data_IF_891545875018
#
_entry.id   IF_891545875018
#
_cell.length_a   1.000
_cell.length_b   1.000
_cell.length_c   1.000
_cell.angle_alpha   90.00
_cell.angle_beta   90.00
_cell.angle_gamma   90.00
#
_symmetry.space_group_name_H-M   'P 1'
#
loop_
_entity.id
_entity.type
_entity.pdbx_description
1 polymer ?
#
# COMPACT_ATOMS: atom_id res chain seq x y z
N UNK A 1 -0.53 -15.64 36.81
CA UNK A 1 -0.68 -15.58 34.77
C UNK A 1 -1.89 -16.43 33.79
N UNK A 2 -3.01 -16.12 34.03
CA UNK A 2 -3.66 -16.48 33.35
C UNK A 2 -3.70 -16.86 31.31
N UNK A 3 -4.09 -17.71 31.48
CA UNK A 3 -4.76 -17.65 29.51
C UNK A 3 -6.30 -17.25 29.79
N UNK A 4 -6.45 -16.12 29.06
CA UNK A 4 -8.00 -15.91 28.90
C UNK A 4 -8.31 -16.46 27.37
N UNK A 5 -10.16 -16.65 27.70
CA UNK A 5 -10.67 -16.89 26.31
C UNK A 5 -11.34 -16.44 25.64
N UNK A 6 -11.36 -15.79 24.62
CA UNK A 6 -12.19 -14.93 23.59
C UNK A 6 -13.29 -15.18 23.58
N UNK A 7 -14.60 -14.27 24.12
CA UNK A 7 -15.83 -14.49 24.08
C UNK A 7 -16.01 -14.95 23.28
N UNK A 8 -17.13 -15.77 23.09
CA UNK A 8 -17.24 -16.54 21.57
C UNK A 8 -17.01 -17.42 20.89
N UNK A 9 -15.38 -18.27 21.13
CA UNK A 9 -14.83 -18.23 21.01
C UNK A 9 -14.04 -19.33 21.81
N UNK A 10 -13.48 -20.90 20.91
CA UNK A 10 -12.34 -21.51 21.57
C UNK A 10 -11.15 -21.41 21.66
N UNK A 11 -10.56 -19.75 21.74
CA UNK A 11 -9.07 -19.68 21.44
C UNK A 11 -9.24 -18.55 22.86
N UNK A 12 -7.90 -19.32 22.99
CA UNK A 12 -7.48 -18.40 23.97
C UNK A 12 -5.95 -17.66 24.13
N UNK A 13 -5.88 -16.96 24.30
CA UNK A 13 -5.23 -15.94 24.77
C UNK A 13 -3.96 -15.94 25.87
N UNK A 14 -2.66 -16.02 25.62
CA UNK A 14 -1.56 -16.16 26.91
C UNK A 14 -0.54 -15.44 26.79
N UNK A 15 0.56 -16.04 27.89
CA UNK A 15 1.71 -15.82 27.81
C UNK A 15 2.48 -17.28 28.01
N UNK A 16 4.18 -16.73 28.24
CA UNK A 16 4.80 -18.20 27.67
C UNK A 16 4.79 -19.08 29.00
N UNK A 17 4.20 -18.70 30.19
CA UNK A 17 4.24 -18.92 31.02
C UNK A 17 3.02 -19.99 31.16
N UNK A 18 2.06 -20.00 30.71
CA UNK A 18 0.93 -20.60 30.37
C UNK A 18 1.11 -21.89 30.12
N UNK A 19 1.66 -22.27 29.28
CA UNK A 19 2.75 -23.25 28.69
C UNK A 19 3.26 -24.26 30.26
N UNK A 20 3.54 -24.22 31.41
CA UNK A 20 3.65 -24.60 31.89
C UNK A 20 2.67 -25.24 33.17
N UNK A 21 1.16 -24.97 32.91
CA UNK A 21 0.12 -24.89 33.15
C UNK A 21 -1.04 -25.59 32.63
N UNK A 22 0.08 -27.33 32.95
CA UNK A 22 -1.19 -28.20 32.08
C UNK A 22 -2.43 -28.81 32.29
N UNK A 23 -2.53 -28.47 33.90
CA UNK A 23 -3.87 -28.94 34.24
C UNK A 23 -4.96 -27.83 34.08
N UNK A 24 -4.41 -26.31 33.44
CA UNK A 24 -5.45 -25.29 32.88
C UNK A 24 -5.54 -25.39 31.35
N UNK A 25 -4.66 -26.09 30.46
CA UNK A 25 -4.59 -26.62 29.25
C UNK A 25 -5.58 -27.64 29.02
N UNK A 26 -5.55 -28.44 29.88
CA UNK A 26 -6.38 -30.15 29.80
C UNK A 26 -7.87 -29.75 30.24
N UNK A 27 -8.35 -28.61 31.53
CA UNK A 27 -9.32 -28.35 31.30
C UNK A 27 -10.33 -27.05 30.67
N UNK A 28 -9.48 -26.22 29.54
CA UNK A 28 -9.82 -25.76 28.45
C UNK A 28 -9.65 -26.44 26.90
N UNK A 29 -9.67 -28.00 27.16
CA UNK A 29 -9.53 -28.64 26.06
C UNK A 29 -8.36 -28.28 24.75
N UNK A 30 -7.33 -28.08 25.62
CA UNK A 30 -6.39 -27.29 23.86
C UNK A 30 -6.04 -28.28 23.28
N UNK A 31 -6.39 -28.65 22.13
CA UNK A 31 -5.81 -29.63 21.46
C UNK A 31 -4.45 -28.72 20.63
N UNK A 32 -4.28 -27.27 20.40
CA UNK A 32 -3.73 -26.66 19.21
C UNK A 32 -3.19 -25.47 19.95
N UNK A 33 -1.45 -25.65 19.92
CA UNK A 33 -0.73 -24.34 20.37
C UNK A 33 -0.02 -23.36 18.59
N UNK A 34 -0.57 -21.95 19.13
CA UNK A 34 0.29 -21.35 18.58
C UNK A 34 0.78 -20.23 18.94
N UNK A 35 2.64 -20.80 19.05
CA UNK A 35 3.87 -19.78 19.40
C UNK A 35 4.06 -18.58 18.59
N UNK A 36 3.53 -17.55 18.94
CA UNK A 36 4.24 -16.15 18.25
C UNK A 36 5.12 -15.84 19.15
N UNK A 37 6.54 -16.30 19.10
CA UNK A 37 7.74 -15.50 19.49
C UNK A 37 8.62 -15.96 18.59
N UNK A 38 10.47 -15.59 18.71
CA UNK A 38 11.80 -16.46 18.25
C UNK A 38 12.23 -17.72 19.17
N UNK A 39 11.37 -17.20 20.35
CA UNK A 39 11.93 -18.74 21.31
C UNK A 39 11.41 -19.95 20.85
N UNK A 40 12.46 -21.04 21.39
CA UNK A 40 11.54 -22.54 20.91
C UNK A 40 12.01 -23.10 22.23
N UNK A 41 10.58 -23.07 22.78
CA UNK A 41 10.18 -23.98 24.22
C UNK A 41 10.58 -25.82 23.35
N UNK A 42 10.89 -26.33 24.42
CA UNK A 42 11.80 -28.03 24.03
C UNK A 42 10.30 -28.24 23.35
N UNK A 43 10.47 -29.09 22.48
CA UNK A 43 9.17 -30.17 22.09
C UNK A 43 8.61 -30.91 22.60
N UNK A 44 9.27 -31.69 24.18
CA UNK A 44 8.45 -31.86 24.98
C UNK A 44 7.49 -31.22 25.57
N UNK A 45 7.38 -29.93 25.52
CA UNK A 45 6.55 -28.77 25.81
C UNK A 45 5.18 -28.83 25.03
N UNK A 46 5.16 -29.42 24.16
CA UNK A 46 4.11 -29.63 23.13
C UNK A 46 3.73 -30.69 22.47
N UNK A 47 3.91 -31.71 23.44
CA UNK A 47 3.77 -33.23 23.32
C UNK A 47 2.40 -33.92 23.70
N UNK A 48 1.30 -34.30 22.64
CA UNK A 48 -0.21 -34.27 22.50
C UNK A 48 -0.57 -32.69 22.28
N UNK A 49 -0.04 -31.94 21.67
CA UNK A 49 -0.85 -30.81 21.02
C UNK A 49 -0.37 -31.03 19.18
N UNK A 50 -1.42 -30.29 18.94
CA UNK A 50 -0.80 -29.76 17.32
C UNK A 50 0.12 -28.41 17.61
N UNK A 51 1.02 -27.80 17.68
CA UNK A 51 1.80 -26.89 17.52
C UNK A 51 2.65 -26.23 16.13
N UNK A 52 2.40 -25.18 16.23
CA UNK A 52 2.68 -24.11 15.13
C UNK A 52 3.19 -23.19 15.79
N UNK A 53 4.73 -22.67 15.08
CA UNK A 53 5.57 -21.39 15.25
C UNK A 53 5.84 -20.39 14.92
N UNK A 54 5.69 -19.25 14.68
CA UNK A 54 5.68 -18.02 14.44
C UNK A 54 7.03 -17.35 15.25
N UNK A 55 8.18 -17.21 14.68
CA UNK A 55 9.17 -16.64 14.54
C UNK A 55 9.34 -15.02 14.18
N UNK A 56 8.72 -14.39 15.67
CA UNK A 56 8.67 -12.66 15.41
C UNK A 56 9.12 -12.47 16.49
N UNK A 57 9.43 -11.33 17.03
CA UNK A 57 9.96 -10.40 18.03
C UNK A 57 8.70 -9.14 18.20
N UNK A 58 8.62 -8.37 18.86
CA UNK A 58 7.76 -7.69 19.48
C UNK A 58 7.99 -6.18 19.36
N UNK A 59 8.72 -5.58 17.94
CA UNK A 59 8.65 -4.59 17.45
C UNK A 59 8.16 -4.14 16.36
N UNK A 60 8.26 -2.53 15.70
CA UNK A 60 7.13 -2.05 14.67
C UNK A 60 7.50 -2.37 13.48
N UNK A 61 8.99 -2.66 13.63
CA UNK A 61 9.40 -3.31 12.56
C UNK A 61 9.42 -4.83 11.80
N UNK A 62 8.69 -5.74 12.74
CA UNK A 62 8.57 -7.27 12.40
C UNK A 62 7.59 -7.27 11.87
N UNK A 63 7.56 -8.12 10.51
CA UNK A 63 6.58 -8.31 9.67
C UNK A 63 5.53 -9.71 10.20
N UNK A 64 4.63 -9.35 10.96
CA UNK A 64 3.66 -10.15 11.04
C UNK A 64 2.45 -10.67 10.22
N UNK A 65 2.18 -10.14 9.40
CA UNK A 65 0.99 -9.97 8.27
C UNK A 65 0.91 -10.67 7.34
N UNK A 66 2.43 -11.21 6.69
CA UNK A 66 2.55 -12.42 5.56
C UNK A 66 1.70 -13.70 6.25
N UNK A 67 2.35 -13.57 7.90
CA UNK A 67 2.16 -14.78 8.48
C UNK A 67 0.47 -15.03 9.20
N UNK A 68 -0.61 -14.50 8.79
CA UNK A 68 -1.57 -14.09 9.17
C UNK A 68 -2.38 -15.30 8.34
N UNK A 69 -2.99 -15.65 7.45
CA UNK A 69 -3.26 -16.75 6.41
C UNK A 69 -2.70 -17.84 7.20
N UNK A 70 -1.47 -18.10 7.37
CA UNK A 70 -1.62 -19.53 7.72
C UNK A 70 -1.65 -19.78 9.55
N UNK A 71 -1.34 -18.76 10.36
CA UNK A 71 -2.04 -18.40 11.49
C UNK A 71 -3.55 -18.57 11.83
N UNK A 72 -4.00 -17.62 10.71
CA UNK A 72 -5.83 -18.18 10.64
C UNK A 72 -5.84 -19.53 10.61
N UNK A 73 -5.37 -20.31 9.32
CA UNK A 73 -6.12 -21.25 8.94
C UNK A 73 -5.57 -22.97 10.00
N UNK A 74 -4.53 -22.42 10.56
CA UNK A 74 -4.07 -23.21 12.07
C UNK A 74 -5.10 -22.96 12.93
N UNK A 75 -5.58 -21.92 13.46
CA UNK A 75 -6.62 -21.69 14.46
C UNK A 75 -8.05 -22.29 14.25
N UNK A 76 -8.29 -22.26 12.90
CA UNK A 76 -9.64 -22.67 12.27
C UNK A 76 -9.84 -24.25 12.64
N UNK A 77 -8.38 -24.61 11.62
CA UNK A 77 -8.05 -25.91 11.91
C UNK A 77 -8.56 -26.75 13.61
N UNK A 78 -7.71 -26.17 13.96
CA UNK A 78 -7.79 -26.67 15.78
C UNK A 78 -9.62 -26.09 16.37
N UNK A 79 -9.67 -25.65 15.71
CA UNK A 79 -10.99 -25.24 16.49
C UNK A 79 -11.96 -26.42 16.11
N UNK A 80 -12.09 -26.59 14.15
CA UNK A 80 -12.99 -27.76 13.90
C UNK A 80 -12.54 -29.06 14.25
N UNK A 81 -11.70 -29.10 15.39
CA UNK A 81 -11.34 -30.84 15.86
C UNK A 81 -12.81 -30.35 17.02
N UNK A 82 -13.14 -29.43 17.43
CA UNK A 82 -14.16 -29.25 18.45
C UNK A 82 -13.12 -29.00 20.17
N UNK A 83 -11.68 -28.87 19.44
CA UNK A 83 -10.57 -28.23 20.87
C UNK A 83 -10.58 -27.01 21.18
N UNK A 84 -9.48 -27.02 22.14
CA UNK A 84 -9.26 -25.00 22.32
C UNK A 84 -7.85 -25.21 21.27
N UNK A 85 -7.64 -23.92 21.22
CA UNK A 85 -6.60 -23.28 20.60
C UNK A 85 -6.00 -22.06 21.28
N UNK A 86 -4.74 -22.71 22.00
CA UNK A 86 -3.84 -21.41 22.60
C UNK A 86 -3.21 -20.34 21.81
N UNK A 87 -3.35 -19.22 21.45
CA UNK A 87 -1.92 -18.50 21.45
C UNK A 87 -1.45 -17.67 22.17
N UNK A 88 -0.45 -18.00 21.86
CA UNK A 88 0.57 -16.92 23.12
C UNK A 88 1.91 -16.71 22.35
N UNK A 89 2.34 -15.71 23.33
CA UNK A 89 3.63 -14.67 23.12
C UNK A 89 4.22 -15.01 24.17
N UNK A 90 5.30 -14.14 24.57
CA UNK A 90 6.26 -14.04 25.68
C UNK A 90 5.31 -13.08 26.85
N UNK A 91 4.44 -12.50 26.81
CA UNK A 91 3.90 -11.62 27.98
C UNK A 91 1.96 -12.04 27.37
N UNK A 92 1.63 -12.29 26.71
CA UNK A 92 0.32 -12.70 25.75
C UNK A 92 -0.19 -11.35 25.72
N UNK A 93 0.10 -9.73 25.23
CA UNK A 93 -0.14 -8.91 25.08
C UNK A 93 0.10 -8.52 23.77
N UNK A 94 0.91 -8.26 22.97
CA UNK A 94 0.98 -8.05 21.73
C UNK A 94 1.21 -8.98 20.54
N UNK A 95 2.28 -9.57 20.04
CA UNK A 95 2.08 -10.12 18.99
C UNK A 95 0.78 -11.68 19.21
N UNK A 96 0.63 -12.31 20.12
CA UNK A 96 -0.23 -13.24 20.22
C UNK A 96 -1.95 -12.71 20.36
N UNK A 97 -2.18 -11.21 20.56
CA UNK A 97 -3.32 -10.97 20.72
C UNK A 97 -3.78 -10.10 19.14
N UNK A 98 -2.55 -9.75 18.25
CA UNK A 98 -2.51 -9.04 16.99
C UNK A 98 -2.91 -10.05 16.12
N UNK A 99 -2.43 -11.34 16.21
CA UNK A 99 -2.71 -13.39 15.63
C UNK A 99 -4.43 -13.06 16.03
N UNK A 100 -5.21 -13.01 17.31
CA UNK A 100 -6.27 -13.37 17.67
C UNK A 100 -7.09 -12.09 16.80
N UNK A 101 -6.64 -11.12 16.60
CA UNK A 101 -7.50 -9.95 16.03
C UNK A 101 -8.05 -9.91 14.67
N UNK A 102 -6.43 -10.23 14.01
CA UNK A 102 -6.23 -11.16 12.71
C UNK A 102 -7.51 -12.08 12.35
N UNK A 103 -7.51 -13.08 12.97
CA UNK A 103 -8.68 -14.15 13.48
C UNK A 103 -9.85 -13.34 13.56
N UNK A 104 -10.13 -12.84 14.45
CA UNK A 104 -11.54 -12.55 14.50
C UNK A 104 -12.12 -11.19 13.04
N UNK A 105 -11.50 -10.66 12.39
CA UNK A 105 -11.18 -9.62 11.45
C UNK A 105 -11.48 -10.49 10.00
N UNK A 106 -10.87 -11.52 9.96
CA UNK A 106 -11.26 -12.34 8.89
C UNK A 106 -12.11 -13.49 9.09
N UNK A 107 -13.19 -13.58 10.18
CA UNK A 107 -14.18 -14.58 10.51
C UNK A 107 -15.50 -13.52 10.23
N UNK A 108 -15.12 -11.91 10.32
CA UNK A 108 -15.91 -11.19 10.39
C UNK A 108 -15.69 -9.58 9.96
N UNK A 109 -14.97 -9.64 8.59
CA UNK A 109 -14.32 -8.45 7.55
C UNK A 109 -15.30 -7.20 7.92
N UNK A 110 -16.92 -7.32 7.27
CA UNK A 110 -17.69 -6.29 7.55
C UNK A 110 -18.25 -5.87 8.61
N UNK A 111 -18.18 -6.69 9.93
CA UNK A 111 -18.98 -6.13 11.09
C UNK A 111 -17.87 -5.97 11.99
N UNK A 112 -16.43 -5.98 12.03
CA UNK A 112 -15.34 -5.73 12.92
C UNK A 112 -14.10 -4.95 12.07
N UNK A 113 -13.93 -3.41 12.91
CA UNK A 113 -12.44 -3.08 12.44
C UNK A 113 -11.63 -3.84 13.27
N UNK A 114 -10.61 -3.62 13.47
CA UNK A 114 -9.26 -3.62 14.38
C UNK A 114 -9.38 -3.13 15.91
N UNK A 115 -9.74 -1.83 15.74
CA UNK A 115 -9.79 -1.50 17.18
C UNK A 115 -11.30 -1.89 18.01
N UNK A 116 -12.23 -2.65 17.35
CA UNK A 116 -13.55 -3.21 17.94
C UNK A 116 -12.92 -4.35 18.22
N UNK A 117 -12.23 -5.38 17.56
CA UNK A 117 -11.62 -6.42 17.31
C UNK A 117 -10.88 -6.46 18.60
N UNK A 118 -10.10 -5.62 18.89
CA UNK A 118 -9.25 -5.41 20.08
C UNK A 118 -9.93 -5.07 21.41
N UNK A 119 -10.97 -4.47 21.03
CA UNK A 119 -12.16 -4.48 22.67
C UNK A 119 -12.37 -5.58 23.23
N UNK A 120 -12.43 -6.47 21.96
CA UNK A 120 -13.57 -7.56 22.46
C UNK A 120 -12.44 -8.97 22.95
N UNK A 121 -11.37 -8.44 22.74
CA UNK A 121 -9.91 -9.44 23.13
C UNK A 121 -9.79 -8.39 24.43
N UNK A 122 -9.75 -7.29 24.62
CA UNK A 122 -9.75 -6.54 25.85
C UNK A 122 -11.07 -7.09 27.15
N UNK A 123 -11.98 -7.40 26.61
CA UNK A 123 -13.19 -8.00 27.54
C UNK A 123 -12.87 -8.93 28.70
N UNK A 124 -11.80 -9.97 28.15
CA UNK A 124 -11.47 -10.94 28.58
C UNK A 124 -9.39 -10.94 29.01
N UNK A 125 -9.22 -10.11 28.21
CA UNK A 125 -7.49 -9.73 28.38
C UNK A 125 -7.44 -8.27 28.44
N UNK A 126 -7.55 -7.82 29.30
CA UNK A 126 -7.30 -6.06 29.60
C UNK A 126 -5.72 -5.84 28.98
N UNK A 127 -5.00 -6.42 29.44
CA UNK A 127 -3.68 -5.91 29.29
C UNK A 127 -3.24 -5.96 27.70
N UNK A 128 -4.11 -6.35 26.83
CA UNK A 128 -3.75 -6.67 24.81
C UNK A 128 -3.48 -5.31 24.63
N UNK A 129 -2.39 -5.08 24.14
CA UNK A 129 -2.45 -3.79 23.53
C UNK A 129 -1.13 -4.11 22.16
N UNK A 130 -1.24 -4.32 21.05
CA UNK A 130 -0.28 -4.62 19.91
C UNK A 130 0.20 -3.43 19.79
N UNK A 131 1.37 -3.71 19.50
CA UNK A 131 2.49 -2.23 19.13
C UNK A 131 1.70 -1.65 18.18
N UNK A 132 2.20 -0.06 17.99
CA UNK A 132 1.66 0.48 16.76
C UNK A 132 2.07 0.14 15.28
N UNK A 133 3.39 -0.70 15.00
CA UNK A 133 3.70 -1.09 13.54
C UNK A 133 2.58 -2.56 13.47
N UNK A 134 2.21 -3.29 14.24
CA UNK A 134 1.21 -4.64 14.26
C UNK A 134 -0.25 -3.54 14.26
N UNK A 135 -0.59 -3.05 14.64
CA UNK A 135 -2.03 -2.31 14.55
C UNK A 135 -2.17 -1.92 13.39
N UNK A 136 -0.88 -1.38 12.78
CA UNK A 136 -0.98 -0.63 11.18
C UNK A 136 -1.30 -2.31 10.23
N UNK A 137 -0.46 -3.15 10.58
CA UNK A 137 -0.48 -4.07 9.61
C UNK A 137 -1.77 -4.80 9.79
N UNK A 138 -2.76 -5.00 10.89
CA UNK A 138 -4.00 -5.06 11.00
C UNK A 138 -5.42 -3.88 10.59
N UNK A 139 -4.69 -2.96 10.26
CA UNK A 139 -5.49 -1.94 9.64
C UNK A 139 -5.29 -2.21 8.28
N UNK A 140 -3.77 -2.66 7.59
CA UNK A 140 -4.02 -2.87 6.17
C UNK A 140 -4.52 -4.30 5.72
N UNK A 141 -4.61 -5.13 6.86
CA UNK A 141 -5.58 -6.59 6.79
C UNK A 141 -6.29 -6.44 6.43
N UNK A 142 -7.33 -5.27 7.01
CA UNK A 142 -8.64 -4.61 7.08
C UNK A 142 -9.22 -4.59 5.78
N UNK A 143 -8.13 -3.26 5.23
CA UNK A 143 -7.93 -2.69 3.89
C UNK A 143 -8.42 -3.46 2.88
N UNK A 144 -7.30 -4.53 2.77
CA UNK A 144 -6.91 -5.75 2.17
C UNK A 144 -8.25 -6.41 1.89
N UNK A 145 -9.24 -6.58 2.88
CA UNK A 145 -10.88 -7.35 2.80
C UNK A 145 -10.29 -8.41 3.74
N UNK A 146 -9.70 -8.68 4.20
CA UNK A 146 -8.78 -10.20 4.84
C UNK A 146 -8.98 -11.09 3.60
N UNK A 147 -7.41 -10.97 3.04
CA UNK A 147 -7.49 -12.33 2.20
C UNK A 147 -6.77 -13.25 2.72
N UNK A 148 -6.90 -14.20 1.87
CA UNK A 148 -6.18 -15.74 2.35
C UNK A 148 -4.98 -15.55 1.74
N UNK A 149 -4.31 -15.15 0.59
CA UNK A 149 -3.19 -14.34 -0.04
C UNK A 149 -2.97 -13.15 0.42
N UNK A 150 -1.91 -12.85 1.22
CA UNK A 150 -1.55 -11.37 2.17
C UNK A 150 -0.43 -11.31 0.42
N UNK A 151 0.62 -11.91 0.78
CA UNK A 151 1.69 -11.81 -0.22
C UNK A 151 1.42 -10.94 -2.07
N UNK A 152 0.65 -11.42 -2.24
CA UNK A 152 0.01 -11.31 -3.92
C UNK A 152 -0.63 -10.17 -3.94
N UNK A 153 -0.99 -9.56 -2.36
CA UNK A 153 -1.92 -8.56 -2.61
C UNK A 153 -1.71 -7.17 -2.81
N UNK A 154 -1.61 -6.03 -3.87
CA UNK A 154 -1.32 -4.95 -4.43
C UNK A 154 -0.78 -4.00 -3.03
N UNK A 155 -1.82 -4.34 -1.95
CA UNK A 155 -1.74 -3.16 -1.12
C UNK A 155 -0.51 -3.64 0.22
N UNK A 156 -0.45 -4.88 0.36
CA UNK A 156 0.83 -5.56 0.98
C UNK A 156 2.06 -5.19 0.45
N UNK A 157 2.44 -5.81 -1.26
CA UNK A 157 3.47 -5.44 -2.04
C UNK A 157 4.14 -3.55 -1.95
N UNK A 158 2.65 -2.73 -1.45
CA UNK A 158 3.18 -1.30 -1.72
C UNK A 158 3.79 -1.06 -0.63
N UNK A 159 3.13 -1.81 1.11
CA UNK A 159 3.87 -1.31 2.13
C UNK A 159 5.14 -1.75 2.34
N UNK A 160 5.57 -3.10 1.68
CA UNK A 160 6.55 -3.60 1.92
C UNK A 160 7.74 -2.83 0.67
N UNK A 161 7.35 -2.76 -0.13
CA UNK A 161 8.26 -1.44 -1.01
C UNK A 161 8.59 -0.23 -0.20
N UNK A 162 7.61 0.11 0.74
CA UNK A 162 7.76 1.50 1.65
C UNK A 162 8.38 1.30 2.19
N UNK A 163 8.53 0.44 2.96
CA UNK A 163 9.46 0.08 4.16
C UNK A 163 10.85 -0.30 3.57
N UNK A 164 11.12 -1.34 2.73
CA UNK A 164 12.45 -1.62 1.87
C UNK A 164 12.92 -0.12 1.43
N UNK A 165 12.26 1.02 0.91
CA UNK A 165 13.17 1.98 0.65
C UNK A 165 13.25 2.93 2.29
N UNK A 166 12.06 2.84 2.63
CA UNK A 166 12.45 3.69 4.18
C UNK A 166 13.96 3.01 5.23
N UNK A 167 13.78 2.13 5.17
CA UNK A 167 15.17 1.17 5.98
C UNK A 167 16.58 1.14 4.99
N UNK A 168 16.20 1.09 3.49
CA UNK A 168 17.23 1.80 2.82
C UNK A 168 18.44 2.87 2.84
N UNK A 169 16.70 3.90 3.00
CA UNK A 169 17.25 5.59 2.96
C UNK A 169 18.02 5.45 4.46
N UNK A 170 17.22 4.78 5.26
CA UNK A 170 18.05 5.48 6.83
C UNK A 170 19.54 4.67 7.05
N UNK A 171 20.04 3.94 5.71
CA UNK A 171 21.48 3.20 6.13
C UNK A 171 21.89 4.27 4.85
N UNK A 172 21.26 5.06 4.01
CA UNK A 172 22.17 6.40 3.30
C UNK A 172 22.06 5.29 1.77
N UNK A 173 21.45 4.57 2.04
CA UNK A 173 21.68 3.81 0.16
C UNK A 173 20.39 3.90 -0.35
N UNK A 174 20.31 3.34 -1.65
CA UNK A 174 19.13 3.44 -2.72
C UNK A 174 18.63 2.16 -2.24
N UNK A 175 17.41 2.11 -2.54
CA UNK A 175 16.83 0.37 -2.72
C UNK A 175 16.65 -0.41 -3.48
N UNK A 176 16.89 -1.78 -3.49
CA UNK A 176 17.83 -2.68 -4.18
C UNK A 176 16.85 -2.26 -5.52
N UNK A 177 17.25 -2.63 -6.63
CA UNK A 177 16.23 -3.19 -7.86
C UNK A 177 15.00 -3.91 -7.60
N UNK A 178 15.18 -4.74 -7.32
CA UNK A 178 14.37 -6.61 -6.81
C UNK A 178 13.11 -5.92 -5.95
N UNK A 179 13.65 -4.61 -5.42
CA UNK A 179 12.91 -4.37 -3.90
C UNK A 179 11.71 -3.53 -4.85
N UNK A 180 11.89 -2.68 -5.42
CA UNK A 180 11.17 -1.60 -6.39
C UNK A 180 10.26 -1.80 -6.81
N UNK A 181 8.74 -1.28 -6.51
CA UNK A 181 7.96 -1.57 -7.56
C UNK A 181 7.61 -0.98 -8.42
N UNK A 182 7.35 -1.08 -9.30
CA UNK A 182 7.05 -0.07 -10.57
C UNK A 182 5.28 -0.65 -11.17
N UNK A 183 4.52 0.46 -10.81
CA UNK A 183 3.19 0.30 -10.68
C UNK A 183 2.48 0.13 -11.87
N UNK A 184 3.31 0.40 -13.06
CA UNK A 184 2.71 0.09 -14.78
C UNK A 184 2.65 -1.26 -15.26
N UNK A 185 3.45 -2.04 -14.27
CA UNK A 185 4.01 -3.49 -14.37
C UNK A 185 2.55 -4.44 -13.68
N UNK A 186 1.96 -4.04 -12.74
CA UNK A 186 0.99 -4.51 -12.20
C UNK A 186 -0.24 -5.12 -13.02
N UNK A 187 -1.06 -6.01 -13.17
CA UNK A 187 -2.24 -6.16 -13.73
C UNK A 187 -3.39 -4.97 -13.45
N UNK A 188 -3.50 -4.28 -14.51
CA UNK A 188 -4.39 -3.19 -14.08
C UNK A 188 -6.32 -3.87 -13.55
N UNK A 189 -6.28 -3.58 -12.47
CA UNK A 189 -7.53 -4.04 -11.72
C UNK A 189 -8.59 -3.30 -12.86
N UNK A 190 -9.40 -3.22 -13.62
CA UNK A 190 -10.48 -2.54 -13.98
C UNK A 190 -11.14 -1.66 -13.04
N UNK A 191 -10.49 -0.51 -12.99
CA UNK A 191 -11.38 0.55 -11.79
C UNK A 191 -12.51 1.54 -12.65
N UNK A 192 -13.66 1.12 -12.60
CA UNK A 192 -14.20 2.22 -13.14
C UNK A 192 -14.28 3.56 -13.00
N UNK A 193 -14.14 3.82 -14.32
CA UNK A 193 -13.26 5.09 -14.91
C UNK A 193 -14.35 6.61 -14.83
N UNK A 194 -14.43 6.47 -13.43
CA UNK A 194 -14.94 8.24 -13.13
C UNK A 194 -14.20 9.63 -14.27
N UNK A 195 -14.38 9.27 -15.24
CA UNK A 195 -14.80 10.20 -16.00
C UNK A 195 -13.50 10.97 -16.59
N UNK A 196 -12.35 11.35 -16.05
CA UNK A 196 -11.35 12.18 -15.89
C UNK A 196 -10.24 11.62 -15.85
N UNK A 197 -9.04 11.46 -17.25
CA UNK A 197 -7.90 10.90 -16.86
C UNK A 197 -7.10 11.96 -17.38
N UNK A 198 -5.92 12.40 -16.46
CA UNK A 198 -4.65 13.26 -16.70
C UNK A 198 -3.66 12.29 -17.04
N UNK A 199 -3.37 13.14 -18.54
CA UNK A 199 -1.71 12.64 -19.72
C UNK A 199 -1.08 13.63 -19.15
N UNK A 200 0.35 12.76 -18.63
CA UNK A 200 1.81 13.52 -18.83
C UNK A 200 2.25 13.14 -20.10
N UNK A 201 3.09 14.63 -20.59
CA UNK A 201 3.96 14.78 -21.62
C UNK A 201 4.82 14.98 -21.47
N UNK A 202 5.87 14.73 -21.90
CA UNK A 202 7.47 15.30 -22.12
C UNK A 202 6.96 16.67 -23.47
N UNK A 203 8.11 17.84 -22.76
CA UNK A 203 7.06 19.16 -23.31
C UNK A 203 7.95 19.21 -25.03
N UNK A 204 8.88 18.30 -24.95
CA UNK A 204 9.82 18.64 -26.10
C UNK A 204 9.45 17.51 -27.11
N UNK A 205 9.16 16.66 -26.87
CA UNK A 205 8.97 15.67 -27.84
C UNK A 205 7.54 14.62 -27.91
N UNK A 206 6.53 15.51 -27.20
CA UNK A 206 5.46 14.99 -26.81
C UNK A 206 4.76 12.94 -26.32
N UNK A 207 5.86 12.68 -26.27
CA UNK A 207 5.91 11.24 -25.33
C UNK A 207 5.00 10.98 -24.49
N UNK A 208 4.02 10.18 -24.10
CA UNK A 208 3.61 10.06 -23.12
C UNK A 208 4.77 9.51 -21.70
N UNK A 209 4.33 9.88 -20.66
CA UNK A 209 4.97 9.52 -19.75
C UNK A 209 4.30 8.91 -18.54
N UNK A 210 3.34 9.89 -17.95
CA UNK A 210 2.40 9.46 -16.97
C UNK A 210 0.92 9.34 -17.23
N UNK A 211 -0.16 8.31 -16.17
CA UNK A 211 -1.91 9.20 -16.39
C UNK A 211 -1.81 8.97 -14.94
N UNK A 212 -3.12 10.01 -14.41
CA UNK A 212 -3.52 9.18 -13.11
C UNK A 212 -4.09 8.33 -12.39
N UNK A 213 -3.46 7.40 -12.63
CA UNK A 213 -3.01 6.25 -11.71
C UNK A 213 -1.77 5.84 -10.84
N UNK A 214 -1.29 6.27 -11.61
CA UNK A 214 0.69 6.89 -10.94
C UNK A 214 0.67 7.97 -10.38
N UNK A 215 -0.06 8.92 -10.09
CA UNK A 215 -0.11 10.59 -9.58
C UNK A 215 0.04 10.28 -8.31
N UNK A 216 0.96 10.41 -7.30
CA UNK A 216 0.93 10.35 -5.78
C UNK A 216 -0.01 11.78 -5.50
N UNK A 217 -1.32 11.63 -5.43
CA UNK A 217 -1.76 13.36 -4.25
C UNK A 217 -0.78 14.03 -3.71
N UNK A 218 -0.77 14.93 -3.40
CA UNK A 218 0.07 15.53 -2.11
C UNK A 218 -1.31 17.09 -2.13
N UNK A 219 -1.14 17.50 -1.28
CA UNK A 219 -2.16 18.57 -1.28
C UNK A 219 -1.43 19.64 -0.21
N UNK A 220 -1.74 20.87 -0.53
CA UNK A 220 -1.44 21.95 0.93
C UNK A 220 -2.08 21.34 1.99
N UNK A 221 -1.77 20.83 3.42
CA UNK A 221 -2.54 20.96 4.34
C UNK A 221 -3.38 22.13 5.02
N UNK A 222 -4.61 22.02 5.12
CA UNK A 222 -5.18 23.23 5.55
C UNK A 222 -4.89 23.36 6.81
N UNK A 223 -3.65 23.66 7.14
CA UNK A 223 -3.92 23.94 8.82
C UNK A 223 -4.41 25.42 9.44
N UNK A 224 -5.41 25.52 10.09
CA UNK A 224 -6.00 26.71 10.73
C UNK A 224 -4.90 27.92 10.86
N UNK A 225 -4.40 28.68 9.92
CA UNK A 225 -3.48 29.60 10.25
C UNK A 225 -4.14 31.10 9.15
N UNK A 226 -4.61 31.74 9.50
CA UNK A 226 -4.92 33.11 8.77
C UNK A 226 -3.47 33.55 8.06
N UNK A 227 -3.01 33.03 7.26
CA UNK A 227 -2.50 33.95 5.94
C UNK A 227 -1.46 33.08 5.19
N UNK A 228 -2.43 32.45 3.96
CA UNK A 228 -2.64 31.37 3.01
C UNK A 228 -2.71 31.83 1.80
N UNK A 229 -1.38 32.11 0.57
CA UNK A 229 -1.28 32.65 -0.76
C UNK A 229 -2.21 31.64 -1.37
N UNK A 230 -3.74 31.42 -1.71
CA UNK A 230 -3.90 30.82 -2.83
C UNK A 230 -3.31 30.40 -4.11
N UNK A 231 -2.20 30.37 -4.58
CA UNK A 231 -1.73 30.02 -5.66
C UNK A 231 -0.28 29.76 -5.80
N UNK A 232 0.19 28.51 -4.37
CA UNK A 232 1.31 27.94 -4.85
C UNK A 232 0.47 26.57 -5.84
N UNK A 233 0.59 26.23 -6.43
CA UNK A 233 0.75 25.42 -7.68
C UNK A 233 1.89 25.00 -7.64
N UNK A 234 1.91 23.40 -7.06
CA UNK A 234 3.06 22.16 -7.01
C UNK A 234 4.30 22.37 -7.63
N UNK A 235 5.29 22.90 -8.14
CA UNK A 235 6.57 22.65 -9.11
C UNK A 235 6.54 21.40 -9.61
N UNK A 236 6.04 20.16 -9.17
CA UNK A 236 6.41 19.00 -9.56
C UNK A 236 5.23 18.38 -9.69
N UNK A 237 5.23 17.13 -10.14
CA UNK A 237 4.37 16.15 -10.22
C UNK A 237 4.57 14.70 -9.64
N UNK A 238 4.56 14.25 -8.34
CA UNK A 238 5.31 13.05 -8.23
C UNK A 238 4.07 11.78 -8.72
N UNK A 239 5.14 11.10 -8.76
CA UNK A 239 4.53 9.48 -9.25
C UNK A 239 5.27 8.49 -8.65
N UNK A 240 4.65 7.43 -8.66
CA UNK A 240 5.15 6.28 -8.52
C UNK A 240 5.73 5.93 -9.29
N UNK A 241 7.44 4.74 -9.12
CA UNK A 241 8.28 4.32 -10.25
C UNK A 241 7.31 3.48 -11.39
N UNK A 242 7.65 3.74 -12.43
CA UNK A 242 7.41 3.72 -14.38
C UNK A 242 8.71 2.88 -14.44
N UNK A 243 8.12 1.66 -15.15
CA UNK A 243 9.41 0.40 -15.49
C UNK A 243 9.98 2.11 -16.36
N UNK A 244 9.61 2.82 -17.57
CA UNK A 244 10.62 3.28 -18.35
C UNK A 244 11.59 4.35 -17.51
N UNK A 245 11.49 4.72 -15.98
CA UNK A 245 12.40 5.09 -15.27
C UNK A 245 13.60 4.41 -14.39
N UNK A 246 13.56 3.31 -15.35
CA UNK A 246 14.15 1.72 -14.50
C UNK A 246 15.92 2.76 -14.57
N UNK A 247 15.94 3.09 -15.87
CA UNK A 247 17.30 3.55 -16.37
C UNK A 247 18.05 4.59 -15.48
N UNK A 248 17.16 5.71 -15.28
CA UNK A 248 17.89 7.17 -14.29
C UNK A 248 17.62 6.64 -12.85
N UNK A 249 17.12 5.32 -12.38
CA UNK A 249 16.73 4.76 -11.23
C UNK A 249 17.89 4.12 -11.03
N UNK A 250 18.42 3.00 -11.58
CA UNK A 250 19.49 1.91 -11.56
C UNK A 250 19.88 1.86 -12.75
N UNK A 251 21.47 3.30 -13.00
CA UNK A 251 22.26 3.32 -14.09
C UNK A 251 22.60 1.73 -14.09
N UNK A 252 22.74 1.37 -14.83
CA UNK A 252 24.10 -0.02 -15.52
C UNK A 252 25.86 0.51 -15.35
N UNK A 253 26.39 -0.17 -14.82
CA UNK A 253 27.92 -0.33 -14.81
C UNK A 253 28.30 0.92 -16.25
N UNK A 254 27.75 0.25 -17.32
CA UNK A 254 28.17 0.82 -18.67
C UNK A 254 28.25 1.99 -18.73
N UNK A 255 27.23 2.52 -17.86
CA UNK A 255 27.41 4.38 -17.91
C UNK A 255 28.49 5.17 -17.89
N UNK A 256 29.28 5.44 -19.00
CA UNK A 256 30.58 6.09 -18.88
C UNK A 256 30.54 7.77 -18.23
N UNK A 257 29.69 7.80 -17.29
CA UNK A 257 29.46 9.01 -16.28
C UNK A 257 29.16 8.91 -14.85
N UNK A 258 30.11 9.55 -14.05
CA UNK A 258 30.01 9.30 -12.44
C UNK A 258 29.10 9.70 -12.05
N UNK A 259 27.90 9.04 -11.37
CA UNK A 259 26.15 9.71 -10.85
C UNK A 259 27.04 10.62 -10.01
N UNK A 260 26.08 11.54 -10.38
CA UNK A 260 26.13 13.11 -10.13
C UNK A 260 25.73 13.16 -8.50
N UNK A 261 26.73 13.08 -7.32
CA UNK A 261 26.24 12.81 -6.16
C UNK A 261 26.50 11.82 -5.46
N UNK A 262 27.69 10.85 -5.57
CA UNK A 262 28.34 9.71 -4.94
C UNK A 262 28.95 10.72 -3.81
N UNK A 263 27.98 10.21 -2.38
CA UNK A 263 28.25 10.37 -1.10
C UNK A 263 29.62 9.59 -0.60
N UNK A 264 30.25 10.14 0.03
CA UNK A 264 31.15 9.43 0.91
C UNK A 264 30.80 8.17 1.34
N UNK A 265 31.12 6.72 1.06
CA UNK A 265 30.70 6.17 2.08
C UNK A 265 29.88 4.24 1.02
N UNK A 266 29.48 4.79 -0.49
CA UNK A 266 28.70 3.97 -1.47
C UNK A 266 29.35 2.93 -2.04
N UNK A 267 28.97 1.64 -1.87
CA UNK A 267 29.55 0.93 -2.94
C UNK A 267 29.11 1.15 -3.88
N UNK A 268 30.61 0.59 -5.26
CA UNK A 268 30.30 0.89 -6.57
C UNK A 268 29.08 0.50 -7.07
N UNK A 269 28.43 -0.69 -6.49
CA UNK A 269 27.44 -1.56 -7.24
C UNK A 269 26.28 -0.50 -6.62
N UNK A 270 25.77 0.29 -5.56
CA UNK A 270 24.79 0.51 -5.31
C UNK A 270 24.04 2.17 -6.39
N UNK A 271 22.60 1.64 -6.19
CA UNK A 271 22.50 2.83 -7.23
C UNK A 271 22.56 4.03 -6.60
N UNK A 272 22.32 5.17 -7.51
CA UNK A 272 21.74 6.41 -6.26
C UNK A 272 21.09 7.10 -5.65
N UNK A 273 21.29 7.56 -4.89
CA UNK A 273 20.15 8.24 -3.65
C UNK A 273 19.35 9.12 -4.39
N UNK A 274 19.93 9.79 -5.10
CA UNK A 274 19.06 10.75 -5.99
C UNK A 274 19.69 10.92 -7.34
N UNK A 275 19.04 11.50 -8.29
CA UNK A 275 19.03 11.85 -9.66
C UNK A 275 18.47 12.82 -10.27
N UNK A 276 18.65 12.93 -11.77
CA UNK A 276 17.61 12.99 -12.87
C UNK A 276 17.03 12.13 -13.59
N UNK A 277 15.98 12.95 -14.15
CA UNK A 277 14.96 12.07 -14.92
C UNK A 277 15.00 12.60 -16.38
N UNK A 278 15.17 11.58 -16.94
CA UNK A 278 15.52 11.83 -19.12
C UNK A 278 14.17 11.30 -19.38
N UNK A 279 13.55 11.77 -20.46
CA UNK A 279 12.57 11.01 -21.10
C UNK A 279 13.38 10.22 -21.99
N UNK A 280 12.25 9.28 -21.69
CA UNK A 280 12.42 7.69 -22.85
C UNK A 280 12.88 7.21 -23.89
N UNK A 281 12.14 8.58 -24.40
CA UNK A 281 12.35 8.96 -26.12
C UNK A 281 14.15 8.85 -26.20
N UNK A 282 14.72 8.23 -27.04
CA UNK A 282 16.45 7.76 -27.68
C UNK A 282 16.60 9.19 -28.40
N UNK A 283 15.44 9.67 -28.84
CA UNK A 283 16.13 10.77 -30.32
C UNK A 283 15.66 12.57 -29.38
N UNK A 284 15.16 12.20 -28.04
CA UNK A 284 14.88 13.39 -27.12
C UNK A 284 15.90 13.75 -26.30
N UNK A 285 16.10 12.91 -24.83
CA UNK A 285 17.35 12.84 -24.03
C UNK A 285 17.11 14.07 -23.10
N UNK A 286 15.68 14.50 -23.22
CA UNK A 286 15.54 15.87 -21.85
C UNK A 286 15.33 15.53 -21.01
N UNK A 287 15.99 16.45 -19.98
CA UNK A 287 15.78 16.13 -18.38
C UNK A 287 13.95 17.06 -17.94
N UNK A 288 13.26 15.95 -17.40
CA UNK A 288 12.28 16.16 -17.41
C UNK A 288 11.33 16.04 -15.69
N UNK A 289 12.84 16.14 -15.02
CA UNK A 289 12.41 16.02 -13.40
C UNK A 289 13.66 15.38 -12.64
N UNK A 290 13.32 14.77 -11.84
CA UNK A 290 14.37 14.25 -10.85
C UNK A 290 13.95 13.19 -9.73
N UNK A 291 14.33 12.37 -8.91
CA UNK A 291 14.40 11.42 -8.35
C UNK A 291 15.20 11.83 -6.91
N UNK A 292 14.36 11.25 -5.42
CA UNK A 292 15.41 11.28 -4.52
C UNK A 292 14.61 10.32 -3.30
N UNK A 293 15.21 9.20 -3.47
CA UNK A 293 14.50 7.83 -2.32
C UNK A 293 14.71 8.70 -1.27
N UNK A 294 15.54 9.35 -0.57
CA UNK A 294 15.44 10.02 1.07
C UNK A 294 14.40 11.02 0.49
N UNK A 295 13.67 11.36 -0.06
CA UNK A 295 12.39 12.43 -0.17
C UNK A 295 12.98 13.47 -0.44
N UNK A 296 12.04 14.72 -0.88
CA UNK A 296 11.94 15.94 -0.80
C UNK A 296 10.80 16.91 -0.64
N UNK A 297 10.81 18.18 -0.15
CA UNK A 297 10.13 19.09 0.14
C UNK A 297 9.43 19.61 -0.93
N UNK A 298 8.61 19.49 -1.31
CA UNK A 298 7.25 20.12 -2.68
C UNK A 298 7.26 21.35 -2.08
N UNK A 299 6.93 22.36 -3.09
CA UNK A 299 6.45 23.68 -3.02
C UNK A 299 5.44 24.38 -1.86
N UNK A 300 4.60 23.07 -1.96
CA UNK A 300 3.38 23.05 -0.84
C UNK A 300 3.54 22.90 0.75
N UNK A 301 5.23 22.89 1.17
CA UNK A 301 6.04 21.81 1.66
C UNK A 301 5.97 20.87 2.41
N UNK A 302 4.71 20.15 1.49
CA UNK A 302 4.31 18.23 1.67
C UNK A 302 5.92 17.67 1.33
N UNK A 303 6.50 16.85 2.28
CA UNK A 303 7.60 16.05 2.29
C UNK A 303 6.98 14.61 1.61
N UNK A 304 7.81 14.12 0.83
CA UNK A 304 7.28 13.04 -0.08
C UNK A 304 8.35 12.02 -0.02
N UNK A 305 8.08 10.76 0.35
CA UNK A 305 9.05 9.88 -0.26
C UNK A 305 8.40 8.63 -0.49
N UNK A 306 9.16 7.88 -1.58
CA UNK A 306 10.74 8.45 -2.22
C UNK A 306 10.03 9.57 -3.43
N UNK A 307 10.63 10.44 -3.37
CA UNK A 307 10.28 11.67 -4.37
C UNK A 307 10.74 11.54 -5.65
N UNK A 308 10.15 10.82 -6.51
CA UNK A 308 9.96 10.78 -7.95
C UNK A 308 9.19 11.49 -8.60
N UNK A 309 9.87 12.98 -8.92
CA UNK A 309 8.96 13.78 -9.31
C UNK A 309 9.27 14.75 -10.91
N UNK A 310 8.42 14.55 -11.91
CA UNK A 310 8.21 15.57 -13.09
C UNK A 310 8.54 17.16 -12.34
N UNK A 311 8.60 17.54 -13.26
CA UNK A 311 9.17 19.34 -13.21
C UNK A 311 8.04 19.75 -14.09
N UNK A 312 6.84 20.34 -13.56
CA UNK A 312 5.62 20.69 -14.84
C UNK A 312 6.30 21.92 -15.54
N UNK A 313 7.53 22.66 -15.13
CA UNK A 313 7.95 23.73 -16.80
C UNK A 313 8.59 22.50 -17.79
N UNK A 314 9.17 21.51 -17.66
CA UNK A 314 9.26 20.11 -18.41
C UNK A 314 8.24 19.80 -19.11
N UNK A 315 7.30 19.62 -18.49
CA UNK A 315 6.38 18.36 -18.99
C UNK A 315 4.80 19.33 -19.72
N UNK A 316 3.51 18.97 -20.43
CA UNK A 316 2.39 19.40 -20.62
C UNK A 316 1.61 18.42 -20.17
N UNK A 317 0.65 18.92 -18.93
CA UNK A 317 -0.55 18.05 -18.66
C UNK A 317 -1.55 18.41 -18.99
N UNK A 318 -2.37 16.96 -19.50
CA UNK A 318 -3.94 17.72 -20.15
C UNK A 318 -4.88 16.69 -19.40
N UNK A 319 -5.90 17.05 -19.26
CA UNK A 319 -6.90 16.25 -18.65
C UNK A 319 -7.59 16.13 -19.36
N UNK A 320 -7.75 14.52 -19.85
CA UNK A 320 -9.33 13.88 -20.75
C UNK A 320 -9.70 13.20 -20.37
N UNK A 321 -11.56 14.29 -20.30
CA UNK A 321 -12.99 13.80 -20.28
C UNK A 321 -12.98 12.61 -21.54
N UNK A 322 -13.12 11.73 -20.43
CA UNK A 322 -13.91 10.53 -21.25
C UNK A 322 -15.48 10.39 -21.73
N UNK A 323 -15.60 11.42 -22.71
CA UNK A 323 -17.02 11.14 -23.16
C UNK A 323 -17.64 10.18 -23.71
N UNK A 324 -17.88 8.98 -23.10
CA UNK A 324 -18.86 8.23 -23.95
C UNK A 324 -19.77 8.60 -25.03
N UNK A 325 -18.97 7.83 -26.21
CA UNK A 325 -20.00 8.18 -27.07
C UNK A 325 -20.51 7.25 -27.68
N UNK A 326 -21.43 8.17 -27.44
CA UNK A 326 -23.27 8.01 -27.86
C UNK A 326 -23.11 7.37 -29.42
N UNK A 327 -23.94 6.71 -29.25
CA UNK A 327 -24.36 5.93 -30.67
C UNK A 327 -24.11 6.77 -32.07
N UNK A 328 -22.97 6.67 -32.71
CA UNK A 328 -22.21 7.20 -34.13
C UNK A 328 -23.55 7.97 -34.66
N UNK A 329 -23.60 9.29 -34.66
CA UNK A 329 -24.62 9.63 -35.46
C UNK A 329 -24.06 9.88 -36.87
N UNK A 330 -24.86 9.26 -38.01
CA UNK A 330 -24.13 9.09 -39.09
C UNK A 330 -23.24 10.80 -39.49
N UNK A 331 -21.90 10.80 -40.36
CA UNK A 331 -21.79 11.51 -40.83
C UNK A 331 -22.52 12.38 -41.85
N UNK A 332 -23.16 13.73 -41.46
CA UNK A 332 -24.16 14.36 -42.03
C UNK A 332 -22.99 15.27 -42.64
N UNK A 333 -22.88 14.49 -43.99
CA UNK A 333 -22.53 15.44 -45.17
C UNK A 333 -22.94 17.12 -45.23
N UNK A 334 -22.19 17.64 -44.76
CA UNK A 334 -22.52 19.97 -45.00
C UNK A 334 -22.51 19.86 -46.58
N UNK A 335 -23.75 20.10 -47.01
CA UNK A 335 -23.71 20.70 -48.27
C UNK A 335 -23.22 22.33 -48.38
N UNK A 336 -23.21 22.55 -49.60
CA UNK A 336 -22.06 23.73 -49.90
C UNK A 336 -23.37 24.61 -50.00
N UNK A 337 -22.88 26.02 -49.37
CA UNK A 337 -23.75 27.34 -49.52
C UNK A 337 -25.04 27.67 -50.44
N UNK A 338 -24.91 26.78 -51.49
CA UNK A 338 -25.49 27.20 -53.21
C UNK A 338 -26.80 26.14 -53.15
N UNK A 339 -26.95 25.44 -52.65
CA UNK A 339 -28.05 24.33 -52.40
C UNK A 339 -29.55 24.47 -51.11
N UNK A 340 -29.02 25.85 -50.59
CA UNK A 340 -30.21 26.18 -49.68
C UNK A 340 -31.49 26.41 -50.03
N UNK A 341 -32.83 26.47 -50.60
CA UNK A 341 -33.59 27.18 -51.07
C UNK A 341 -34.19 27.74 -49.80
N UNK A 342 -34.88 29.03 -49.88
CA UNK A 342 -35.53 29.99 -49.02
C UNK A 342 -36.53 29.87 -48.75
N UNK A 343 -36.63 29.52 -47.44
CA UNK A 343 -37.94 29.23 -46.46
C UNK A 343 -39.11 30.89 -46.54
N UNK A 344 -39.94 30.32 -47.32
CA UNK A 344 -40.78 31.27 -47.25
C UNK A 344 -41.29 31.78 -46.19
N UNK A 345 -41.10 32.99 -45.44
CA UNK A 345 -41.91 33.57 -44.28
C UNK A 345 -42.93 34.00 -45.25
N UNK A 346 -44.12 33.58 -44.41
CA UNK A 346 -45.69 34.00 -44.34
C UNK A 346 -46.10 34.08 -42.51
N UNK A 347 -46.54 35.15 -42.14
CA UNK A 347 -47.00 35.71 -40.97
C UNK A 347 -48.26 35.51 -40.21
N UNK A 348 -48.71 35.45 -39.66
CA UNK A 348 -49.61 34.98 -39.14
C UNK A 348 -51.11 35.69 -38.87
N UNK A 349 -52.33 35.08 -38.19
CA UNK A 349 -53.54 35.84 -37.52
C UNK A 349 -54.59 34.18 -37.08
N UNK A 350 -54.69 34.34 -36.21
CA UNK A 350 -55.50 34.85 -35.02
C UNK A 350 -57.16 34.51 -34.99
N UNK A 351 -56.87 34.15 -33.61
CA UNK A 351 -58.65 33.75 -32.65
C UNK A 351 -59.37 32.37 -32.80
N UNK A 352 -59.58 32.21 -31.71
CA UNK A 352 -60.84 31.04 -31.02
C UNK A 352 -60.37 29.43 -31.24
#
# INVERSE_FOLDING_TARGET
>A
MAMNQIKGHNIYVGGIFCLKNKAAMNRADISHVLSVLRLNPSEETFEGYEHHSIGVDDTDDDNLLEHFPAAIKFIQAGLDTGGGVLVHCAMGKSRSATICIAYLLHRQPRALTPQSALALVRETRPLCEPNDGFMEQLELYHEMGCPDNVTEHPLYQRWLYRRDVEESVACGRAPELKSVRFEDEQPMRSQESTGQTVEIKCRKCRRKLATTPFIIPHEQEKQNSAKINPSADCAHVFLHPLTWMRPSLFPSEDASEPAAGATHGAHPDDAPLSGRLTCPNSGCGANIGKFAWQGMQCSCNHWVVPAIGLAKARVDIANQVNVAQGPRANPAIRLPPSMRTPESNDNGRGNL
#
